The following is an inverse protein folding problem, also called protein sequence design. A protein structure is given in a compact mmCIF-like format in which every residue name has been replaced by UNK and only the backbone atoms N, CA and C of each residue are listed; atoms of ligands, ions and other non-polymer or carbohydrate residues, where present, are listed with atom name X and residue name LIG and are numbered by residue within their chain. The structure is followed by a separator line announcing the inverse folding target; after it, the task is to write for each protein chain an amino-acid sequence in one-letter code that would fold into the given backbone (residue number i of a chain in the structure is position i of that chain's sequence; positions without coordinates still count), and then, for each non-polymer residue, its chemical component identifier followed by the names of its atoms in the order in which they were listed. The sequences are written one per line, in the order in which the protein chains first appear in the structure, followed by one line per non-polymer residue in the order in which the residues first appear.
data_IF_454765582433
#
_entry.id   IF_454765582433
#
_cell.length_a   1.000
_cell.length_b   1.000
_cell.length_c   1.000
_cell.angle_alpha   90.00
_cell.angle_beta   90.00
_cell.angle_gamma   90.00
#
_symmetry.space_group_name_H-M   'P 1'
#
loop_
_entity.id
_entity.type
_entity.pdbx_description
1 polymer ?
#
# COMPACT_ATOMS: atom_id res chain seq x y z
N UNK A 1 142.43 14.61 46.79
CA UNK A 1 142.04 16.19 47.66
C UNK A 1 140.97 16.79 46.67
N UNK A 2 139.93 16.89 47.51
CA UNK A 2 139.03 18.18 46.78
C UNK A 2 139.68 19.44 46.70
N UNK A 3 138.79 20.67 47.19
CA UNK A 3 137.40 20.93 47.05
C UNK A 3 136.73 22.12 46.14
N UNK A 4 135.46 22.65 46.32
CA UNK A 4 134.37 23.71 46.17
C UNK A 4 134.79 25.14 45.80
N UNK A 5 134.31 26.29 45.72
CA UNK A 5 132.95 26.81 45.64
C UNK A 5 131.82 27.61 44.81
N UNK A 6 130.78 27.73 45.14
CA UNK A 6 129.91 28.48 44.15
C UNK A 6 129.63 29.48 43.96
N UNK A 7 128.86 30.42 42.79
CA UNK A 7 128.11 31.51 42.91
C UNK A 7 127.16 31.17 41.93
N UNK A 8 125.54 31.79 42.28
CA UNK A 8 124.40 32.20 41.09
C UNK A 8 123.92 33.43 41.46
N UNK A 9 123.01 33.86 40.75
CA UNK A 9 122.06 33.70 40.01
C UNK A 9 121.59 34.38 38.60
N UNK A 10 121.03 34.65 37.78
CA UNK A 10 119.54 34.21 37.19
C UNK A 10 118.56 33.63 36.32
N UNK A 11 117.78 33.10 36.30
CA UNK A 11 116.51 32.63 35.64
C UNK A 11 115.92 33.20 34.75
N UNK A 12 115.45 33.72 33.81
CA UNK A 12 115.23 34.53 32.77
C UNK A 12 113.48 34.44 32.82
N UNK A 13 113.00 34.59 33.65
CA UNK A 13 111.22 34.21 34.17
C UNK A 13 110.51 34.60 32.61
N UNK A 14 110.41 35.62 31.97
CA UNK A 14 110.39 36.20 31.35
C UNK A 14 109.53 35.33 29.74
N UNK A 15 110.02 34.66 29.15
CA UNK A 15 109.86 33.46 28.31
C UNK A 15 109.20 32.23 29.15
N UNK A 16 109.21 32.02 30.24
CA UNK A 16 108.31 31.22 31.05
C UNK A 16 106.88 31.87 31.55
N UNK A 17 106.67 33.23 31.60
CA UNK A 17 105.51 34.02 31.88
C UNK A 17 105.00 34.06 30.21
N UNK A 18 106.25 34.56 29.39
CA UNK A 18 105.00 34.46 27.93
C UNK A 18 104.58 33.26 27.35
N UNK A 19 105.35 31.92 27.85
CA UNK A 19 104.77 30.81 27.24
C UNK A 19 103.53 30.41 28.10
N UNK A 20 103.37 30.30 29.40
CA UNK A 20 102.02 30.82 30.13
C UNK A 20 101.32 31.22 30.33
N UNK A 21 100.88 32.70 29.48
CA UNK A 21 100.23 33.46 29.03
C UNK A 21 99.59 32.89 27.41
N UNK A 22 100.72 32.74 27.03
CA UNK A 22 100.21 31.95 25.76
C UNK A 22 99.46 30.49 26.08
N UNK A 23 99.69 29.91 26.58
CA UNK A 23 98.77 28.49 27.28
C UNK A 23 97.51 29.03 27.82
N UNK A 24 97.24 30.21 28.75
CA UNK A 24 96.48 30.17 29.22
C UNK A 24 95.74 30.79 28.38
N UNK A 25 95.71 32.18 27.44
CA UNK A 25 95.00 32.35 26.19
C UNK A 25 94.40 31.42 25.73
N UNK A 26 95.37 30.11 24.69
CA UNK A 26 94.76 29.48 24.34
C UNK A 26 93.78 28.09 25.10
N UNK A 27 94.00 28.20 26.10
CA UNK A 27 92.95 27.59 27.07
C UNK A 27 91.57 28.12 26.90
N UNK A 28 91.50 29.31 27.39
CA UNK A 28 90.03 30.12 27.23
C UNK A 28 89.74 30.50 25.84
N UNK A 29 90.52 30.43 24.87
CA UNK A 29 89.72 30.35 23.10
C UNK A 29 88.91 28.60 23.43
N UNK A 30 89.90 27.86 23.62
CA UNK A 30 89.43 26.38 23.66
C UNK A 30 88.30 26.55 24.77
N UNK A 31 87.93 26.50 25.56
CA UNK A 31 86.64 26.65 26.60
C UNK A 31 85.64 27.48 25.65
N UNK A 32 85.89 28.83 25.41
CA UNK A 32 84.90 29.39 24.38
C UNK A 32 84.48 28.44 23.60
N UNK A 33 85.32 28.18 22.53
CA UNK A 33 84.74 27.17 21.49
C UNK A 33 84.47 25.78 21.95
N UNK A 34 84.74 25.32 23.02
CA UNK A 34 83.91 24.30 23.96
C UNK A 34 82.31 24.54 24.35
N UNK A 35 82.06 25.81 24.84
CA UNK A 35 80.93 26.08 25.40
C UNK A 35 80.15 26.61 23.84
N UNK A 36 80.73 27.52 23.08
CA UNK A 36 79.81 27.75 21.85
C UNK A 36 79.14 26.50 21.51
N UNK A 37 80.06 25.64 21.35
CA UNK A 37 80.01 24.16 20.26
C UNK A 37 79.13 23.39 21.38
N UNK A 38 78.94 23.50 22.44
CA UNK A 38 77.95 22.87 23.49
C UNK A 38 76.68 23.35 23.41
N UNK A 39 76.70 24.84 23.29
CA UNK A 39 75.80 25.61 23.34
C UNK A 39 74.58 25.47 21.81
N UNK A 40 75.37 25.17 20.31
CA UNK A 40 75.34 24.79 19.40
C UNK A 40 74.33 23.35 19.44
N UNK A 41 74.94 22.46 19.78
CA UNK A 41 74.64 20.99 19.49
C UNK A 41 73.50 20.82 20.51
N UNK A 42 73.40 21.81 21.75
CA UNK A 42 72.14 21.47 22.80
C UNK A 42 71.07 22.42 21.98
N UNK A 43 71.10 23.34 21.14
CA UNK A 43 69.89 24.37 19.90
C UNK A 43 69.81 23.40 19.31
N UNK A 44 71.14 22.80 18.48
CA UNK A 44 70.64 21.69 17.68
C UNK A 44 69.95 20.25 17.83
N UNK A 45 70.09 19.81 18.94
CA UNK A 45 69.32 18.85 19.60
C UNK A 45 67.69 19.25 19.75
N UNK A 46 67.74 20.38 20.52
CA UNK A 46 66.23 21.08 20.59
C UNK A 46 65.41 21.02 19.43
N UNK A 47 65.86 21.29 18.41
CA UNK A 47 65.50 22.06 16.85
C UNK A 47 65.25 20.38 16.30
N UNK A 48 65.74 19.22 16.84
CA UNK A 48 65.53 17.78 16.14
C UNK A 48 64.17 17.74 16.84
N UNK A 49 64.18 17.57 18.11
CA UNK A 49 63.05 17.02 19.37
C UNK A 49 61.70 17.82 18.76
N UNK A 50 61.79 19.41 18.13
CA UNK A 50 60.86 20.15 17.68
C UNK A 50 60.65 19.66 16.70
N UNK A 51 60.77 19.60 15.85
CA UNK A 51 60.75 18.55 14.28
C UNK A 51 60.44 17.35 14.42
N UNK A 52 61.17 16.76 15.32
CA UNK A 52 60.02 15.21 15.49
C UNK A 52 58.98 15.47 16.19
N UNK A 53 58.33 16.39 16.61
CA UNK A 53 57.32 16.32 17.46
C UNK A 53 56.46 16.96 16.74
N UNK A 54 56.56 17.88 15.78
CA UNK A 54 55.48 18.60 14.33
C UNK A 54 55.49 17.80 13.92
N UNK A 55 56.62 16.67 13.22
CA UNK A 55 56.15 15.53 12.20
C UNK A 55 55.16 14.28 12.49
N UNK A 56 55.66 13.67 13.90
CA UNK A 56 54.59 13.05 14.31
C UNK A 56 53.23 13.17 14.77
N UNK A 57 52.82 14.71 14.99
CA UNK A 57 51.71 15.43 15.07
C UNK A 57 50.82 15.79 13.57
N UNK A 58 51.63 15.97 12.84
CA UNK A 58 51.30 15.81 11.23
C UNK A 58 50.85 14.52 10.63
N UNK A 59 51.66 13.28 11.41
CA UNK A 59 51.37 12.00 10.86
C UNK A 59 49.84 11.38 11.50
N UNK A 60 50.06 12.12 12.85
CA UNK A 60 48.71 11.47 13.66
C UNK A 60 47.55 12.68 12.65
N UNK A 61 47.35 13.48 12.54
CA UNK A 61 47.07 14.03 11.78
C UNK A 61 46.14 13.63 10.55
N UNK A 62 47.24 13.43 9.68
CA UNK A 62 46.49 12.34 8.34
C UNK A 62 46.37 11.24 8.60
N UNK A 63 46.54 10.38 9.35
CA UNK A 63 45.74 9.39 10.18
C UNK A 63 44.20 9.70 10.79
N UNK A 64 43.97 10.34 10.78
CA UNK A 64 42.59 11.41 11.63
C UNK A 64 41.96 11.80 10.30
N UNK A 65 42.43 12.39 8.68
CA UNK A 65 41.47 12.65 8.06
C UNK A 65 41.48 11.64 7.09
N UNK A 66 42.39 10.04 7.08
CA UNK A 66 42.05 9.17 6.61
C UNK A 66 40.90 8.26 6.93
N UNK A 67 40.81 8.32 8.16
CA UNK A 67 39.81 7.63 8.96
C UNK A 67 38.20 8.31 8.28
N UNK A 68 38.07 9.56 8.59
CA UNK A 68 36.93 10.82 8.57
C UNK A 68 36.77 10.07 6.90
N UNK A 69 37.91 10.30 5.95
CA UNK A 69 37.63 9.74 4.84
C UNK A 69 36.95 8.60 4.45
N UNK A 70 37.75 7.74 4.88
CA UNK A 70 36.88 6.10 4.79
C UNK A 70 35.35 6.26 5.60
N UNK A 71 34.95 7.27 6.61
CA UNK A 71 33.92 7.32 7.20
C UNK A 71 32.79 7.68 6.24
N UNK A 72 33.03 8.41 5.67
CA UNK A 72 32.12 9.32 4.66
C UNK A 72 31.90 8.30 3.24
N UNK A 73 33.26 8.03 2.96
CA UNK A 73 33.17 6.99 1.78
C UNK A 73 32.20 6.21 2.48
N UNK A 74 31.85 4.84 3.30
CA UNK A 74 31.09 4.36 4.14
C UNK A 74 29.48 4.64 4.05
N UNK A 75 29.67 6.21 4.55
CA UNK A 75 28.01 6.23 4.52
C UNK A 75 27.54 6.89 3.30
N UNK A 76 28.38 7.00 2.39
CA UNK A 76 28.04 7.35 0.75
C UNK A 76 27.60 6.14 0.05
N UNK A 77 28.32 4.77 0.43
CA UNK A 77 27.87 3.13 -0.04
C UNK A 77 26.59 3.68 0.89
N UNK A 78 26.75 3.65 2.02
CA UNK A 78 24.92 2.88 2.63
C UNK A 78 23.89 3.86 2.27
N UNK A 79 24.10 5.47 1.86
CA UNK A 79 23.04 6.19 1.23
C UNK A 79 22.57 5.43 -0.42
N UNK A 80 24.13 4.67 -0.76
CA UNK A 80 23.49 4.28 -2.37
C UNK A 80 22.69 3.21 -2.22
N UNK A 81 23.10 2.24 -1.40
CA UNK A 81 21.82 1.13 -1.15
C UNK A 81 20.74 1.31 -0.91
N UNK A 82 20.18 2.57 -0.27
CA UNK A 82 19.26 2.85 -0.11
C UNK A 82 18.50 3.16 -1.07
N UNK A 83 18.91 3.78 -2.59
CA UNK A 83 18.55 4.77 -3.89
C UNK A 83 18.44 6.18 -3.55
N UNK A 84 19.46 6.82 -2.18
CA UNK A 84 19.56 7.81 -2.10
C UNK A 84 20.63 8.67 -2.85
N UNK A 85 20.24 9.75 -3.39
CA UNK A 85 20.88 11.02 -3.82
C UNK A 85 22.23 11.45 -2.78
N UNK A 86 23.68 11.46 -3.06
CA UNK A 86 24.66 11.40 -2.54
C UNK A 86 25.67 12.72 -2.89
N UNK A 87 25.32 13.51 -3.35
CA UNK A 87 25.80 14.68 -4.07
C UNK A 87 26.67 15.94 -2.88
N UNK A 88 26.14 15.88 -1.65
CA UNK A 88 26.78 16.30 -0.31
C UNK A 88 27.69 15.82 0.02
N UNK A 89 27.63 14.24 0.00
CA UNK A 89 29.10 13.40 1.22
C UNK A 89 30.15 13.35 -0.05
N UNK A 90 29.99 13.57 -1.90
CA UNK A 90 31.04 13.82 -2.33
C UNK A 90 31.61 14.87 -2.45
N UNK A 91 30.89 15.82 -2.18
CA UNK A 91 31.29 17.32 -2.28
C UNK A 91 32.48 17.42 -0.71
N UNK A 92 31.59 16.34 0.34
CA UNK A 92 32.67 16.60 1.61
C UNK A 92 33.69 16.05 1.53
N UNK A 93 34.21 14.42 1.01
CA UNK A 93 34.41 13.48 -0.08
C UNK A 93 35.63 14.33 -0.25
N UNK A 94 35.69 15.13 -1.12
CA UNK A 94 36.05 15.78 -1.96
C UNK A 94 37.42 17.25 -1.50
N UNK A 95 36.54 17.68 -0.31
CA UNK A 95 37.06 18.33 0.83
C UNK A 95 38.16 17.83 1.19
N UNK A 96 37.69 16.75 2.13
CA UNK A 96 38.60 15.77 2.98
C UNK A 96 39.83 15.49 2.19
N UNK A 97 39.56 15.21 0.72
CA UNK A 97 40.31 14.76 -0.05
C UNK A 97 41.74 15.70 -0.21
N UNK A 98 41.00 17.37 -0.26
CA UNK A 98 42.04 18.34 -0.27
C UNK A 98 42.98 18.81 0.78
N UNK A 99 42.10 18.63 1.79
CA UNK A 99 43.27 18.82 3.05
C UNK A 99 44.30 18.03 3.65
N UNK A 100 43.75 16.57 2.92
CA UNK A 100 44.96 15.30 2.74
C UNK A 100 45.72 15.61 2.44
N UNK A 101 45.33 16.50 0.83
CA UNK A 101 47.13 16.60 -0.11
C UNK A 101 47.55 17.42 0.57
N UNK A 102 46.83 18.80 0.97
CA UNK A 102 47.67 20.06 2.00
C UNK A 102 48.63 19.35 3.61
N UNK A 103 47.97 18.45 4.12
CA UNK A 103 48.85 17.79 5.08
C UNK A 103 49.88 17.55 4.91
N UNK A 104 49.76 16.05 3.66
CA UNK A 104 50.74 15.54 3.02
C UNK A 104 52.02 16.22 2.29
N UNK A 105 51.54 17.65 1.94
CA UNK A 105 52.60 18.84 1.30
C UNK A 105 53.29 19.50 2.21
N UNK A 106 53.08 18.92 3.69
CA UNK A 106 54.04 20.04 4.43
C UNK A 106 55.65 19.20 4.39
N UNK A 107 56.26 20.23 4.49
CA UNK A 107 57.90 19.86 5.17
C UNK A 107 58.29 19.79 6.61
N UNK A 108 59.18 18.83 6.72
CA UNK A 108 59.65 18.41 7.81
C UNK A 108 59.48 19.98 9.11
N UNK A 109 58.85 19.88 10.09
CA UNK A 109 59.12 20.52 11.44
C UNK A 109 58.26 21.91 10.65
N UNK A 110 57.68 22.14 9.58
CA UNK A 110 56.87 22.99 9.23
C UNK A 110 54.94 23.25 9.54
N UNK A 111 55.10 22.28 10.55
CA UNK A 111 53.45 22.19 10.47
C UNK A 111 53.29 22.81 11.74
N UNK A 112 52.71 24.27 11.96
CA UNK A 112 53.04 24.91 12.97
C UNK A 112 52.17 24.47 14.34
N UNK A 113 52.10 24.95 15.13
CA UNK A 113 50.98 25.35 16.39
C UNK A 113 49.35 25.92 15.45
N UNK A 114 49.33 26.61 15.27
CA UNK A 114 48.37 27.32 14.22
C UNK A 114 47.69 26.16 13.79
N UNK A 115 48.08 25.50 12.88
CA UNK A 115 47.76 25.11 12.09
C UNK A 115 47.23 23.17 12.13
N UNK A 116 48.43 23.04 13.35
CA UNK A 116 47.50 21.31 14.11
C UNK A 116 46.11 22.07 14.58
N UNK A 117 45.89 23.32 15.68
CA UNK A 117 44.43 23.73 15.92
C UNK A 117 44.08 23.62 14.90
N UNK A 118 43.93 24.60 14.08
CA UNK A 118 43.03 24.59 12.58
C UNK A 118 42.80 23.45 12.10
N UNK A 119 43.60 21.92 11.78
CA UNK A 119 42.99 21.19 11.14
C UNK A 119 42.32 20.21 12.02
N UNK A 120 42.68 20.39 13.56
CA UNK A 120 42.18 19.78 14.54
C UNK A 120 40.84 20.24 14.85
N UNK A 121 40.37 21.46 14.78
CA UNK A 121 39.03 22.02 14.93
C UNK A 121 38.48 21.22 13.46
N UNK A 122 38.72 21.31 12.61
CA UNK A 122 38.18 20.97 11.33
C UNK A 122 37.96 19.50 11.27
N UNK A 123 38.25 18.69 11.75
CA UNK A 123 38.32 17.37 11.90
C UNK A 123 37.27 17.00 13.15
N UNK A 124 37.07 17.67 14.08
CA UNK A 124 36.28 17.67 15.23
C UNK A 124 34.90 18.37 14.13
N UNK A 125 34.54 18.88 13.18
CA UNK A 125 33.00 19.48 12.76
C UNK A 125 33.05 18.31 11.95
N UNK A 126 34.30 17.52 11.08
CA UNK A 126 33.82 16.67 10.15
C UNK A 126 33.20 15.76 11.00
N UNK A 127 33.76 15.18 11.97
CA UNK A 127 33.24 13.74 12.71
C UNK A 127 31.89 14.49 13.06
N UNK A 128 31.73 15.51 13.80
CA UNK A 128 30.20 16.00 14.43
C UNK A 128 29.10 15.85 13.35
N UNK A 129 29.47 15.76 12.25
CA UNK A 129 28.87 15.97 10.64
C UNK A 129 28.78 14.18 10.41
N UNK A 130 29.48 13.27 10.63
CA UNK A 130 29.91 12.11 10.19
C UNK A 130 28.55 11.46 11.23
N UNK A 131 28.79 11.79 12.52
CA UNK A 131 27.65 11.23 13.70
C UNK A 131 26.11 12.16 13.45
N UNK A 132 26.14 13.05 13.23
CA UNK A 132 24.52 13.34 12.76
C UNK A 132 24.08 12.67 11.43
N UNK A 133 24.88 12.29 10.76
CA UNK A 133 24.62 11.74 9.59
C UNK A 133 24.24 10.13 9.63
N UNK A 134 25.11 9.34 10.34
CA UNK A 134 24.85 8.44 10.40
C UNK A 134 23.46 8.13 11.68
N UNK A 135 23.06 9.24 12.89
CA UNK A 135 21.75 9.05 12.60
C UNK A 135 20.68 9.43 11.90
N UNK A 136 20.78 10.10 11.01
CA UNK A 136 19.91 10.24 10.01
C UNK A 136 20.08 9.44 8.81
N UNK A 137 20.60 8.46 8.26
CA UNK A 137 20.93 7.19 8.30
C UNK A 137 20.03 5.44 8.55
N UNK A 138 20.72 5.86 9.96
CA UNK A 138 19.94 4.70 10.63
C UNK A 138 18.20 4.78 11.03
N UNK A 139 18.08 6.61 10.81
CA UNK A 139 16.61 6.67 10.94
C UNK A 139 15.61 6.03 9.72
N UNK A 140 16.61 6.61 8.71
CA UNK A 140 16.15 6.07 7.11
C UNK A 140 15.68 4.96 7.08
N UNK A 141 16.62 3.64 7.73
CA UNK A 141 16.53 2.94 7.56
C UNK A 141 15.38 1.75 8.21
N UNK A 142 15.30 2.60 9.59
CA UNK A 142 14.01 2.05 10.61
C UNK A 142 12.71 2.37 9.97
N UNK A 143 12.92 3.86 9.38
CA UNK A 143 11.53 3.92 8.49
C UNK A 143 11.40 3.04 7.51
N UNK A 144 12.21 2.94 6.35
CA UNK A 144 12.08 2.04 5.23
C UNK A 144 11.70 0.51 5.79
N UNK A 145 11.94 -0.07 6.75
CA UNK A 145 11.57 -1.33 7.23
C UNK A 145 9.98 -0.83 8.06
N UNK A 146 9.96 -0.22 8.30
CA UNK A 146 8.68 -0.04 8.84
C UNK A 146 7.41 0.47 7.52
N UNK A 147 8.01 0.95 6.54
CA UNK A 147 7.13 1.47 5.73
C UNK A 147 7.14 0.31 4.27
N UNK A 148 7.63 -0.48 4.33
CA UNK A 148 7.80 -1.59 3.70
C UNK A 148 7.23 -2.75 4.61
N UNK A 149 7.15 -3.00 5.94
CA UNK A 149 6.17 -3.65 6.08
C UNK A 149 4.58 -3.31 6.68
N UNK A 150 4.54 -2.23 6.55
CA UNK A 150 2.98 -2.05 6.60
C UNK A 150 2.51 -1.98 4.97
N UNK A 151 3.36 -1.49 4.23
CA UNK A 151 2.92 -1.87 2.50
C UNK A 151 2.64 -3.37 2.11
N UNK A 152 3.41 -4.00 2.50
CA UNK A 152 3.09 -5.66 2.40
C UNK A 152 1.87 -5.75 3.45
N UNK A 153 1.71 -5.62 4.38
CA UNK A 153 0.67 -5.84 4.77
C UNK A 153 -0.55 -5.22 4.12
N UNK A 154 -0.53 -4.08 4.16
CA UNK A 154 -2.33 -3.26 3.75
C UNK A 154 -2.05 -3.84 1.96
N UNK A 155 -1.26 -4.60 1.36
CA UNK A 155 -1.08 -5.43 -0.07
C UNK A 155 -2.42 -6.67 -0.07
N UNK A 156 -1.42 -6.66 1.05
CA UNK A 156 -2.15 -8.20 1.73
C UNK A 156 -3.69 -8.59 1.62
N UNK A 157 -4.07 -7.28 3.15
CA UNK A 157 -5.37 -6.93 3.48
C UNK A 157 -6.08 -5.84 1.98
N UNK A 158 -6.03 -5.77 0.93
CA UNK A 158 -6.57 -4.95 -0.09
C UNK A 158 -6.78 -6.30 -0.69
N UNK A 159 -5.72 -7.03 -1.07
CA UNK A 159 -6.35 -8.69 -1.49
C UNK A 159 -7.31 -9.35 -1.44
N UNK A 160 -7.10 -9.48 -0.01
CA UNK A 160 -8.52 -10.59 1.11
C UNK A 160 -9.97 -9.34 0.91
N UNK A 161 -9.85 -8.64 1.04
CA UNK A 161 -10.73 -7.78 1.06
C UNK A 161 -11.59 -8.03 -0.34
N UNK A 162 -10.89 -7.81 -1.54
CA UNK A 162 -11.11 -7.83 -2.74
C UNK A 162 -11.42 -9.04 -3.19
N UNK A 163 -10.96 -10.44 -2.74
CA UNK A 163 -11.60 -11.61 -2.75
C UNK A 163 -13.10 -12.00 -1.87
N UNK A 164 -13.26 -11.60 -1.34
CA UNK A 164 -14.11 -10.87 -0.07
C UNK A 164 -15.47 -10.67 -0.99
N UNK A 165 -14.84 -9.35 -1.43
CA UNK A 165 -16.23 -8.48 -2.17
C UNK A 165 -16.58 -9.38 -3.54
N UNK A 166 -15.63 -9.84 -3.98
CA UNK A 166 -16.13 -11.01 -5.27
C UNK A 166 -16.99 -12.03 -4.62
N UNK A 167 -16.76 -12.73 -3.61
CA UNK A 167 -17.35 -13.74 -3.19
C UNK A 167 -18.88 -13.44 -2.72
N UNK A 168 -19.06 -12.06 -1.83
CA UNK A 168 -19.89 -11.93 -1.28
C UNK A 168 -20.89 -11.69 -2.50
N UNK A 169 -20.46 -10.62 -4.08
CA UNK A 169 -21.20 -10.49 -4.98
C UNK A 169 -21.49 -11.48 -5.82
N UNK A 170 -20.71 -12.25 -5.31
CA UNK A 170 -21.38 -14.12 -6.70
C UNK A 170 -22.42 -14.43 -5.56
N UNK A 171 -22.17 -14.50 -4.42
CA UNK A 171 -23.10 -15.18 -3.23
C UNK A 171 -24.50 -14.00 -3.28
N UNK A 172 -24.81 -13.12 -3.56
CA UNK A 172 -25.99 -12.43 -3.13
C UNK A 172 -26.41 -12.50 -4.57
N UNK A 173 -25.78 -12.43 -5.94
CA UNK A 173 -26.26 -12.78 -7.21
C UNK A 173 -27.16 -14.23 -6.88
N UNK A 174 -26.60 -15.35 -6.91
CA UNK A 174 -26.71 -16.67 -7.00
C UNK A 174 -28.28 -16.96 -5.67
N UNK A 175 -28.11 -15.66 -4.96
CA UNK A 175 -29.53 -16.08 -3.74
C UNK A 175 -30.47 -14.96 -4.09
N UNK A 176 -29.95 -13.56 -5.15
CA UNK A 176 -31.52 -13.06 -5.30
C UNK A 176 -31.82 -14.10 -6.90
N UNK A 177 -31.02 -14.46 -7.61
CA UNK A 177 -31.77 -15.84 -8.47
C UNK A 177 -32.60 -16.18 -8.00
N UNK A 178 -31.90 -17.31 -6.67
CA UNK A 178 -32.61 -18.49 -5.65
C UNK A 178 -33.81 -17.75 -5.57
N UNK A 179 -34.10 -16.73 -4.51
CA UNK A 179 -35.62 -15.75 -4.18
C UNK A 179 -36.08 -15.63 -5.03
N UNK A 180 -35.84 -14.99 -6.62
CA UNK A 180 -36.35 -14.66 -7.05
C UNK A 180 -37.33 -15.79 -8.07
N UNK A 181 -36.46 -17.14 -8.16
CA UNK A 181 -37.35 -18.27 -8.30
C UNK A 181 -38.55 -19.31 -7.66
N UNK A 182 -37.82 -18.77 -6.12
CA UNK A 182 -38.70 -19.38 -5.20
C UNK A 182 -39.85 -18.33 -4.74
N UNK A 183 -39.71 -16.95 -4.84
CA UNK A 183 -41.03 -16.14 -4.10
C UNK A 183 -42.16 -16.35 -5.23
N UNK A 184 -41.91 -16.89 -6.71
CA UNK A 184 -43.29 -17.41 -7.36
C UNK A 184 -44.61 -17.61 -6.94
N UNK A 185 -45.56 -16.73 -7.23
CA UNK A 185 -46.44 -17.82 -6.69
C UNK A 185 -47.11 -19.09 -7.20
N UNK A 186 -47.79 -19.90 -6.47
CA UNK A 186 -48.54 -20.90 -7.13
C UNK A 186 -50.30 -20.73 -7.74
N UNK A 187 -50.83 -21.18 -8.31
CA UNK A 187 -52.14 -21.34 -8.46
C UNK A 187 -52.83 -22.63 -7.80
N UNK A 188 -53.61 -22.94 -6.89
CA UNK A 188 -54.41 -24.81 -6.83
C UNK A 188 -55.40 -24.51 -6.89
N UNK A 189 -55.90 -25.49 -6.54
CA UNK A 189 -57.46 -25.52 -7.04
C UNK A 189 -57.93 -24.93 -7.93
N UNK A 190 -57.13 -25.00 -9.14
CA UNK A 190 -57.96 -24.05 -10.34
C UNK A 190 -59.14 -24.81 -11.19
N UNK A 191 -60.55 -24.01 -10.71
CA UNK A 191 -61.79 -24.33 -11.73
C UNK A 191 -62.18 -23.53 -12.03
N UNK A 192 -63.17 -24.31 -13.18
CA UNK A 192 -63.80 -23.52 -14.21
C UNK A 192 -65.20 -23.55 -14.27
N UNK A 193 -66.13 -22.71 -13.95
CA UNK A 193 -67.75 -22.70 -14.44
C UNK A 193 -67.88 -22.13 -15.24
N UNK A 194 -69.38 -22.10 -16.10
CA UNK A 194 -69.90 -21.02 -16.54
C UNK A 194 -71.31 -20.56 -15.83
N UNK A 195 -71.32 -19.33 -16.13
CA UNK A 195 -72.72 -18.43 -15.52
C UNK A 195 -73.50 -18.37 -17.03
N UNK A 196 -74.89 -19.07 -17.02
CA UNK A 196 -75.73 -18.77 -17.57
C UNK A 196 -76.54 -17.28 -18.22
N UNK A 197 -76.76 -17.19 -19.33
CA UNK A 197 -77.80 -15.87 -19.47
C UNK A 197 -78.98 -16.00 -18.21
N UNK A 198 -79.27 -16.46 -17.50
CA UNK A 198 -80.20 -16.93 -16.28
C UNK A 198 -79.31 -16.40 -14.87
N UNK A 199 -78.01 -15.74 -14.78
CA UNK A 199 -77.27 -16.18 -13.47
C UNK A 199 -77.40 -17.05 -13.11
N UNK A 200 -77.49 -18.80 -13.09
CA UNK A 200 -77.27 -19.68 -13.27
C UNK A 200 -76.02 -20.40 -13.23
N UNK A 201 -74.96 -20.75 -11.87
CA UNK A 201 -73.59 -20.96 -12.12
C UNK A 201 -73.60 -22.82 -12.28
N UNK A 202 -73.00 -22.90 -13.63
CA UNK A 202 -72.65 -24.38 -13.81
C UNK A 202 -71.46 -24.86 -13.52
N UNK A 203 -71.15 -26.40 -12.88
CA UNK A 203 -69.65 -26.73 -12.65
C UNK A 203 -69.91 -28.17 -13.65
N UNK A 204 -69.26 -29.00 -14.23
CA UNK A 204 -69.03 -30.07 -14.61
C UNK A 204 -67.93 -30.59 -14.34
N UNK A 205 -67.85 -31.83 -14.06
CA UNK A 205 -66.48 -32.46 -13.69
C UNK A 205 -65.81 -32.71 -14.38
N UNK A 206 -66.19 -33.00 -16.04
CA UNK A 206 -65.09 -33.01 -16.93
C UNK A 206 -64.86 -31.52 -17.79
N UNK A 207 -65.07 -30.77 -16.93
CA UNK A 207 -65.02 -29.16 -17.53
C UNK A 207 -65.43 -28.70 -19.00
N UNK A 208 -66.81 -29.68 -19.38
CA UNK A 208 -67.24 -29.51 -20.28
C UNK A 208 -68.84 -28.64 -20.92
N UNK A 209 -68.44 -27.61 -21.49
CA UNK A 209 -69.96 -26.90 -21.61
C UNK A 209 -70.68 -26.49 -22.79
N UNK A 210 -72.01 -26.51 -23.02
CA UNK A 210 -72.42 -26.22 -24.39
C UNK A 210 -72.12 -24.65 -24.71
N UNK A 211 -71.22 -24.59 -25.49
CA UNK A 211 -71.30 -22.94 -25.92
C UNK A 211 -72.42 -22.08 -25.47
N UNK A 212 -73.51 -22.29 -26.75
CA UNK A 212 -74.68 -21.92 -26.41
C UNK A 212 -75.12 -21.33 -25.16
N UNK A 213 -74.65 -22.16 -24.03
CA UNK A 213 -74.99 -21.79 -22.59
C UNK A 213 -74.43 -20.72 -21.88
N UNK A 214 -73.11 -20.37 -22.58
CA UNK A 214 -71.93 -19.16 -21.69
C UNK A 214 -72.68 -17.80 -21.95
N UNK A 215 -72.57 -17.39 -20.89
CA UNK A 215 -73.16 -16.20 -20.87
C UNK A 215 -71.36 -15.41 -20.22
N UNK A 216 -70.94 -15.83 -18.82
CA UNK A 216 -69.57 -15.50 -18.42
C UNK A 216 -69.00 -16.91 -17.99
N UNK A 217 -67.20 -16.99 -18.03
CA UNK A 217 -66.45 -17.64 -17.74
C UNK A 217 -66.36 -17.53 -15.92
N UNK A 218 -66.87 -18.23 -15.09
CA UNK A 218 -66.02 -17.89 -13.79
C UNK A 218 -64.39 -18.85 -13.78
N UNK A 219 -63.19 -18.28 -13.25
CA UNK A 219 -62.08 -19.00 -12.57
C UNK A 219 -61.85 -18.78 -11.00
N UNK A 220 -61.92 -19.65 -10.52
CA UNK A 220 -61.96 -20.00 -9.04
C UNK A 220 -60.42 -20.82 -8.93
N UNK A 221 -59.82 -20.23 -8.35
CA UNK A 221 -58.50 -20.79 -7.53
C UNK A 221 -57.96 -20.56 -6.74
N UNK A 222 -57.58 -21.04 -5.64
CA UNK A 222 -56.16 -20.68 -4.18
C UNK A 222 -54.47 -19.93 -4.90
N UNK A 223 -54.25 -19.38 -4.01
CA UNK A 223 -53.10 -18.88 -3.88
C UNK A 223 -51.99 -19.71 -3.23
N UNK A 224 -51.55 -20.42 -3.90
CA UNK A 224 -50.49 -21.69 -2.93
C UNK A 224 -49.63 -20.81 -1.96
N UNK A 225 -49.39 -21.78 -0.70
CA UNK A 225 -48.47 -21.01 0.18
C UNK A 225 -47.19 -20.72 -0.25
N UNK A 226 -46.68 -20.13 -0.01
CA UNK A 226 -44.97 -19.53 -0.38
C UNK A 226 -44.62 -18.68 0.93
N UNK A 227 -43.47 -19.35 1.70
CA UNK A 227 -43.15 -18.64 2.69
C UNK A 227 -42.03 -17.92 2.61
N UNK A 228 -40.95 -17.49 0.98
CA UNK A 228 -39.96 -16.82 0.39
C UNK A 228 -40.79 -15.38 -0.32
N UNK A 229 -41.87 -15.36 -0.86
CA UNK A 229 -43.34 -14.74 -1.40
C UNK A 229 -43.14 -13.27 -0.06
N UNK A 230 -42.99 -12.57 -0.17
CA UNK A 230 -43.74 -11.29 0.30
C UNK A 230 -44.92 -11.19 0.31
N UNK A 231 -45.48 -10.81 1.64
CA UNK A 231 -46.62 -10.47 1.99
C UNK A 231 -46.57 -8.92 2.06
N UNK A 232 -47.92 -9.20 0.66
CA UNK A 232 -47.82 -7.54 -0.11
C UNK A 232 -49.00 -7.62 -1.15
N UNK A 233 -49.95 -6.57 -1.66
CA UNK A 233 -50.85 -6.75 -2.97
C UNK A 233 -50.19 -7.28 -3.88
N UNK A 234 -50.25 -8.39 -4.95
CA UNK A 234 -50.33 -8.69 -5.73
C UNK A 234 -51.22 -8.69 -6.84
N UNK A 235 -50.32 -8.48 -8.46
CA UNK A 235 -51.49 -8.32 -9.34
C UNK A 235 -51.15 -9.63 -10.36
N UNK A 236 -52.57 -10.40 -9.91
CA UNK A 236 -53.13 -11.46 -11.05
C UNK A 236 -53.32 -11.54 -12.16
N UNK A 237 -52.48 -11.75 -12.98
CA UNK A 237 -53.61 -11.78 -14.98
C UNK A 237 -54.07 -13.47 -15.10
N UNK A 238 -55.24 -13.03 -15.71
CA UNK A 238 -55.71 -14.62 -16.27
C UNK A 238 -55.39 -14.09 -17.76
N UNK A 239 -55.36 -14.86 -18.39
CA UNK A 239 -55.36 -15.48 -19.93
C UNK A 239 -56.14 -15.88 -20.18
N UNK A 240 -57.21 -16.01 -20.91
CA UNK A 240 -58.37 -17.10 -21.58
C UNK A 240 -58.05 -17.00 -23.18
N UNK A 241 -57.16 -18.61 -23.35
CA UNK A 241 -57.43 -18.74 -24.82
C UNK A 241 -58.24 -19.74 -25.94
N UNK A 242 -58.46 -18.95 -26.75
CA UNK A 242 -59.59 -19.97 -27.87
C UNK A 242 -58.75 -20.81 -28.48
N UNK A 243 -59.69 -22.08 -28.85
CA UNK A 243 -58.88 -23.20 -29.82
C UNK A 243 -58.41 -22.66 -30.81
N UNK A 244 -58.31 -21.69 -31.37
CA UNK A 244 -57.16 -21.59 -31.77
C UNK A 244 -55.54 -20.96 -31.79
N UNK A 245 -55.63 -20.63 -30.32
CA UNK A 245 -54.69 -19.78 -30.05
C UNK A 245 -54.68 -18.48 -29.70
N UNK A 246 -55.78 -17.87 -30.10
CA UNK A 246 -55.71 -16.51 -29.79
C UNK A 246 -56.36 -15.85 -28.34
N UNK A 247 -55.71 -15.38 -27.86
CA UNK A 247 -56.17 -14.77 -26.32
C UNK A 247 -57.25 -13.97 -26.48
N UNK A 248 -58.47 -13.86 -25.74
CA UNK A 248 -59.58 -12.87 -25.23
C UNK A 248 -59.03 -11.91 -24.77
N UNK A 249 -59.24 -11.09 -25.51
CA UNK A 249 -58.89 -9.27 -24.95
C UNK A 249 -59.78 -8.57 -25.53
N UNK A 250 -60.28 -8.04 -24.72
CA UNK A 250 -60.68 -6.46 -24.47
C UNK A 250 -60.64 -5.68 -23.58
N UNK A 251 -60.24 -4.39 -24.16
CA UNK A 251 -59.38 -3.40 -22.97
C UNK A 251 -61.09 -2.36 -22.17
N UNK A 252 -62.43 -3.07 -22.75
CA UNK A 252 -64.09 -1.91 -22.10
C UNK A 252 -63.82 -3.55 -21.03
N UNK A 253 -63.63 -4.57 -20.92
CA UNK A 253 -63.67 -5.40 -19.98
C UNK A 253 -62.51 -5.81 -19.07
N UNK A 254 -61.36 -4.79 -19.07
CA UNK A 254 -60.38 -4.96 -17.96
C UNK A 254 -59.29 -6.34 -18.70
N UNK A 255 -59.40 -6.15 -19.88
CA UNK A 255 -57.88 -6.77 -20.74
C UNK A 255 -57.13 -5.69 -21.40
N UNK A 256 -55.92 -5.99 -20.99
CA UNK A 256 -54.83 -4.91 -21.39
C UNK A 256 -53.49 -5.87 -21.62
N UNK A 257 -52.54 -5.44 -21.91
CA UNK A 257 -51.19 -5.72 -21.93
C UNK A 257 -50.07 -6.37 -21.04
N UNK A 258 -49.13 -7.03 -20.95
CA UNK A 258 -48.99 -7.03 -20.11
C UNK A 258 -46.91 -7.74 -20.21
N UNK A 259 -45.93 -8.08 -19.69
CA UNK A 259 -44.87 -8.61 -19.95
C UNK A 259 -44.92 -10.03 -19.39
N UNK A 260 -44.87 -11.29 -20.52
CA UNK A 260 -44.20 -12.20 -19.91
C UNK A 260 -43.30 -12.85 -20.64
N UNK A 261 -41.76 -13.51 -19.68
CA UNK A 261 -40.60 -13.87 -20.17
C UNK A 261 -40.09 -12.44 -21.38
N UNK A 262 -40.22 -11.13 -20.86
CA UNK A 262 -39.40 -9.88 -21.65
C UNK A 262 -40.35 -10.19 -22.75
N UNK A 263 -41.99 -10.41 -23.37
CA UNK A 263 -42.55 -10.25 -24.46
C UNK A 263 -43.51 -9.71 -24.11
N UNK A 264 -44.25 -8.43 -24.77
CA UNK A 264 -45.53 -7.92 -24.75
C UNK A 264 -46.09 -9.20 -24.92
N UNK A 265 -47.52 -9.60 -24.11
CA UNK A 265 -48.74 -10.35 -24.02
C UNK A 265 -50.13 -10.07 -23.79
N UNK A 266 -50.95 -10.03 -24.28
CA UNK A 266 -52.52 -10.28 -23.89
C UNK A 266 -53.16 -10.43 -22.48
N UNK A 267 -53.59 -9.75 -21.98
CA UNK A 267 -54.51 -10.58 -20.74
C UNK A 267 -55.99 -10.21 -20.82
N UNK A 268 -56.92 -11.14 -20.69
CA UNK A 268 -57.81 -11.23 -20.50
C UNK A 268 -58.77 -10.21 -19.47
N UNK A 269 -58.13 -10.45 -18.04
CA UNK A 269 -58.54 -9.46 -17.28
C UNK A 269 -57.55 -9.42 -15.78
N UNK A 270 -57.54 -8.65 -15.34
CA UNK A 270 -56.37 -8.14 -13.93
C UNK A 270 -56.95 -8.23 -12.83
N UNK A 271 -56.59 -8.88 -11.89
CA UNK A 271 -56.95 -8.53 -9.81
C UNK A 271 -55.82 -8.56 -9.58
N UNK A 272 -55.98 -7.09 -8.80
CA UNK A 272 -55.14 -7.52 -7.43
C UNK A 272 -55.43 -7.94 -6.47
N UNK A 273 -54.88 -8.64 -5.26
CA UNK A 273 -54.85 -9.36 -4.41
C UNK A 273 -54.32 -9.13 -3.53
N UNK A 274 -54.20 -9.03 -2.14
CA UNK A 274 -53.86 -9.34 -1.02
C UNK A 274 -53.09 -10.76 -0.51
N UNK A 275 -51.61 -11.23 -0.76
CA UNK A 275 -51.19 -12.05 -0.85
C UNK A 275 -50.69 -12.28 1.27
N UNK A 276 -51.24 -12.83 1.77
CA UNK A 276 -50.85 -13.51 3.39
C UNK A 276 -50.41 -14.37 3.62
N UNK A 277 -50.01 -15.59 3.09
CA UNK A 277 -49.75 -16.74 2.72
C UNK A 277 -50.72 -17.61 3.41
N UNK A 278 -52.28 -17.52 3.67
CA UNK A 278 -53.25 -18.22 3.78
C UNK A 278 -54.42 -19.16 3.15
N UNK A 279 -53.66 -18.95 1.60
CA UNK A 279 -54.07 -20.31 0.88
C UNK A 279 -55.64 -18.85 0.34
N UNK A 280 -55.34 -17.51 0.00
CA UNK A 280 -56.76 -17.09 -0.36
C UNK A 280 -57.41 -17.51 -1.61
N UNK A 281 -58.59 -17.79 -1.69
CA UNK A 281 -59.38 -17.51 -2.65
C UNK A 281 -59.33 -16.43 -3.58
N UNK A 282 -59.14 -16.72 -4.84
CA UNK A 282 -59.18 -15.83 -6.07
C UNK A 282 -60.28 -16.05 -7.38
N UNK A 283 -60.90 -14.95 -7.48
CA UNK A 283 -62.18 -15.54 -8.44
C UNK A 283 -62.34 -14.40 -9.67
N UNK A 284 -62.15 -14.96 -10.76
CA UNK A 284 -62.46 -14.16 -12.01
C UNK A 284 -63.65 -14.19 -12.55
N UNK A 285 -64.47 -13.71 -13.22
CA UNK A 285 -65.49 -13.18 -13.77
C UNK A 285 -65.34 -13.13 -14.92
N UNK A 286 -65.70 -13.53 -16.42
CA UNK A 286 -65.12 -12.94 -17.46
C UNK A 286 -66.27 -13.18 -18.00
N UNK A 287 -67.11 -11.87 -19.09
CA UNK A 287 -68.00 -12.06 -20.06
C UNK A 287 -67.31 -11.30 -21.47
N UNK A 288 -67.80 -12.25 -22.20
CA UNK A 288 -67.00 -11.98 -23.65
C UNK A 288 -67.78 -10.51 -24.44
N UNK A 289 -69.50 -10.99 -23.97
CA UNK A 289 -69.86 -10.32 -24.98
C UNK A 289 -70.14 -10.74 -26.36
N UNK A 290 -69.99 -11.87 -26.86
CA UNK A 290 -70.22 -12.36 -27.98
C UNK A 290 -69.97 -13.56 -27.98
N UNK A 291 -70.65 -14.84 -29.27
CA UNK A 291 -70.25 -16.42 -28.52
C UNK A 291 -68.54 -16.65 -28.73
N UNK A 292 -68.67 -17.81 -27.60
CA UNK A 292 -67.12 -18.00 -27.55
C UNK A 292 -67.67 -18.87 -28.49
N UNK A 293 -65.98 -19.38 -29.08
CA UNK A 293 -65.88 -20.60 -30.18
C UNK A 293 -66.06 -21.73 -29.56
N UNK A 294 -66.41 -23.09 -30.67
CA UNK A 294 -66.18 -23.88 -30.20
C UNK A 294 -64.85 -24.78 -29.97
N UNK A 295 -64.86 -25.60 -28.83
CA UNK A 295 -63.41 -26.29 -28.74
C UNK A 295 -62.81 -26.27 -27.47
N UNK A 296 -61.28 -26.85 -27.30
CA UNK A 296 -60.84 -26.28 -25.86
C UNK A 296 -60.23 -25.14 -25.89
N UNK A 297 -60.95 -24.76 -24.93
CA UNK A 297 -59.87 -23.52 -24.10
C UNK A 297 -59.03 -23.68 -23.11
N UNK A 298 -57.91 -22.68 -22.89
CA UNK A 298 -56.62 -22.57 -22.37
C UNK A 298 -56.83 -21.27 -21.10
N UNK A 299 -56.95 -21.48 -19.91
CA UNK A 299 -56.65 -20.90 -18.75
C UNK A 299 -55.54 -20.60 -17.82
N UNK A 300 -54.84 -19.63 -18.07
CA UNK A 300 -53.56 -19.56 -17.85
C UNK A 300 -53.59 -18.39 -16.71
N UNK A 301 -53.21 -18.07 -15.56
CA UNK A 301 -53.07 -17.80 -14.42
C UNK A 301 -51.24 -17.06 -14.43
N UNK A 302 -50.94 -15.32 -14.35
CA UNK A 302 -49.81 -14.90 -14.36
C UNK A 302 -49.73 -14.13 -13.02
N UNK A 303 -48.78 -14.23 -12.17
CA UNK A 303 -48.05 -13.09 -11.29
C UNK A 303 -46.77 -12.37 -11.71
N UNK A 304 -46.60 -11.51 -11.94
CA UNK A 304 -44.94 -10.87 -12.15
C UNK A 304 -44.52 -11.20 -13.59
N UNK A 305 -45.33 -11.31 -14.30
CA UNK A 305 -44.91 -12.25 -15.63
C UNK A 305 -44.72 -13.58 -16.05
N UNK A 306 -44.66 -14.59 -14.45
CA UNK A 306 -44.53 -15.76 -14.51
C UNK A 306 -45.94 -16.84 -14.38
N UNK A 307 -46.19 -17.76 -15.15
CA UNK A 307 -47.19 -18.82 -15.01
C UNK A 307 -47.29 -19.22 -13.74
N UNK A 308 -48.28 -19.09 -13.01
CA UNK A 308 -48.69 -19.68 -11.45
C UNK A 308 -49.45 -20.97 -11.56
N UNK A 309 -50.15 -20.88 -12.85
CA UNK A 309 -51.22 -22.46 -13.33
C UNK A 309 -51.43 -22.23 -14.26
N UNK A 310 -51.88 -23.52 -15.04
CA UNK A 310 -52.84 -23.50 -16.50
C UNK A 310 -54.05 -24.39 -16.17
N UNK A 311 -55.57 -24.34 -16.33
CA UNK A 311 -56.21 -25.37 -16.89
C UNK A 311 -56.83 -25.27 -18.12
N UNK A 312 -57.76 -26.22 -18.81
CA UNK A 312 -58.64 -26.64 -20.07
C UNK A 312 -59.94 -26.59 -19.63
N UNK A 313 -61.30 -25.67 -20.22
CA UNK A 313 -62.28 -26.34 -20.22
C UNK A 313 -62.75 -26.55 -21.88
N UNK A 314 -63.63 -27.51 -22.17
CA UNK A 314 -64.29 -27.52 -23.76
C UNK A 314 -65.53 -26.47 -23.78
N UNK A 315 -65.97 -26.03 -24.91
CA UNK A 315 -67.16 -25.81 -25.09
C UNK A 315 -68.06 -26.13 -26.45
N UNK A 316 -68.96 -26.99 -26.26
CA UNK A 316 -68.95 -27.55 -27.24
C UNK A 316 -70.48 -27.30 -28.16
#
# INVERSE_FOLDING_TARGET
MNPNDNLEPRKNNSRVYLWVALVLVLLGINGVLLYLRSQEQTKNEQLTTDVQAKDTKLAEQIKEYETIKADFERQSQELQKLGLSNDSLQSRIAGVNADLLRLRSFKAGSFSLAMQKQYKQRAMNLEGQLKKRDEEIAQLKQDNETLYTETTTLKERQNKLTDTISTIAKTNRDLSDKVTVASRLQADNIKVAIITSKNKEKMDDKEEFKAKRVEKVKVTFNLGRNDVSPKESKAVYMRILEPDGAALYNLSTGGGTFTVDGQESFYTQKQDVVYDNTRQPVVFTYAKGAEYKKGVHTVELYEGGALMGKTTFTLK
#
